data_IF_786890904849
#
_entry.id   IF_786890904849
#
_cell.length_a   1.000
_cell.length_b   1.000
_cell.length_c   1.000
_cell.angle_alpha   90.00
_cell.angle_beta   90.00
_cell.angle_gamma   90.00
#
_symmetry.space_group_name_H-M   'P 1'
#
loop_
_entity.id
_entity.type
_entity.pdbx_description
1 polymer ?
#
# COMPACT_ATOMS: atom_id res chain seq x y z
N UNK A 1 8.21 -7.53 -26.43
CA UNK A 1 8.83 -6.92 -25.46
C UNK A 1 8.05 -6.95 -24.44
N UNK A 2 7.64 -7.83 -23.55
CA UNK A 2 6.45 -7.72 -22.88
C UNK A 2 6.93 -6.55 -21.32
N UNK A 3 6.38 -5.16 -21.24
CA UNK A 3 7.14 -4.45 -19.97
C UNK A 3 6.56 -4.94 -19.13
N UNK A 4 5.75 -6.10 -18.77
CA UNK A 4 5.72 -6.70 -17.43
C UNK A 4 6.41 -7.75 -17.00
N UNK A 5 7.47 -8.21 -18.25
CA UNK A 5 8.20 -9.22 -17.29
C UNK A 5 9.17 -8.29 -17.07
N UNK A 6 9.69 -7.24 -17.26
CA UNK A 6 10.89 -7.04 -16.60
C UNK A 6 10.38 -5.65 -15.79
N UNK A 7 10.22 -6.23 -14.49
CA UNK A 7 10.44 -5.33 -13.20
C UNK A 7 10.86 -3.91 -13.81
N UNK A 8 10.68 -2.48 -13.37
CA UNK A 8 11.15 -1.72 -13.85
C UNK A 8 11.97 -1.54 -12.78
N UNK A 9 13.20 -0.94 -12.72
CA UNK A 9 14.57 -0.51 -11.73
C UNK A 9 13.71 0.02 -10.56
N UNK A 10 13.41 1.00 -10.86
CA UNK A 10 12.66 1.92 -9.73
C UNK A 10 12.04 0.62 -8.62
N UNK A 11 11.09 -0.09 -9.03
CA UNK A 11 10.46 -1.03 -8.13
C UNK A 11 11.14 -2.25 -7.50
N UNK A 12 12.31 -2.42 -8.11
CA UNK A 12 13.14 -3.21 -7.74
C UNK A 12 13.72 -2.55 -6.35
N UNK A 13 14.59 -1.76 -6.69
CA UNK A 13 15.16 -0.85 -5.92
C UNK A 13 14.83 -0.03 -4.38
N UNK A 14 12.96 -0.28 -4.69
CA UNK A 14 12.33 0.32 -3.65
C UNK A 14 12.00 -0.93 -2.74
N UNK A 15 11.71 -2.54 -3.68
CA UNK A 15 11.67 -3.72 -2.48
C UNK A 15 12.92 -3.92 -1.95
N UNK A 16 13.75 -3.57 -2.08
CA UNK A 16 15.04 -3.93 -1.68
C UNK A 16 15.24 -2.62 -0.51
N UNK A 17 14.60 -1.52 -0.84
CA UNK A 17 14.57 -0.41 0.15
C UNK A 17 13.86 -1.19 1.61
N UNK A 18 12.84 -1.42 1.25
CA UNK A 18 11.61 -1.89 1.77
C UNK A 18 12.05 -3.16 2.32
N UNK A 19 13.03 -3.80 2.36
CA UNK A 19 13.24 -5.20 3.16
C UNK A 19 13.99 -4.99 4.24
N UNK A 20 14.63 -3.74 4.38
CA UNK A 20 15.66 -3.52 4.97
C UNK A 20 15.16 -2.31 6.18
N UNK A 21 13.86 -1.43 5.82
CA UNK A 21 13.21 -0.78 6.88
C UNK A 21 12.53 -1.17 7.99
N UNK A 22 12.38 -0.69 9.51
CA UNK A 22 12.00 -0.97 10.12
C UNK A 22 10.25 -0.37 10.30
N UNK A 23 10.16 0.45 9.07
CA UNK A 23 8.80 1.29 9.23
C UNK A 23 7.94 -0.42 8.24
N UNK A 24 6.68 -0.25 8.43
CA UNK A 24 5.56 -1.19 7.40
C UNK A 24 5.43 -0.07 6.26
N UNK A 25 5.81 -0.79 5.00
CA UNK A 25 5.90 -0.37 3.81
C UNK A 25 5.12 -0.92 2.52
N UNK A 26 4.16 -0.92 1.39
CA UNK A 26 3.99 -1.37 0.74
C UNK A 26 4.35 -0.92 -0.91
N UNK A 27 4.19 -1.87 -2.06
CA UNK A 27 4.67 -0.91 -3.11
C UNK A 27 3.72 -1.72 -4.59
N UNK A 28 2.98 -0.64 -5.10
CA UNK A 28 2.27 -1.41 -6.09
C UNK A 28 2.92 -0.64 -7.38
N UNK A 29 3.09 -1.58 -8.06
CA UNK A 29 2.62 -0.89 -10.16
C UNK A 29 2.09 0.05 -10.70
N UNK A 30 2.50 0.08 -11.79
CA UNK A 30 1.44 1.33 -12.06
C UNK A 30 0.13 1.27 -12.40
N UNK A 31 -0.07 -0.11 -12.64
CA UNK A 31 -1.46 -0.92 -12.52
C UNK A 31 -2.35 -0.69 -11.28
N UNK A 32 -1.71 -0.73 -10.28
CA UNK A 32 -1.88 -0.49 -8.95
C UNK A 32 -1.73 -2.13 -8.47
N UNK A 33 -1.07 -2.74 -8.77
CA UNK A 33 -1.22 -4.16 -8.10
C UNK A 33 -0.01 -4.13 -7.47
N UNK A 34 -0.55 -4.71 -6.01
CA UNK A 34 0.13 -4.39 -5.39
C UNK A 34 1.27 -5.96 -4.96
N UNK A 35 2.58 -5.28 -4.91
CA UNK A 35 3.58 -6.55 -5.86
C UNK A 35 4.18 -6.94 -4.94
N UNK A 36 4.58 -5.99 -3.74
CA UNK A 36 5.01 -6.57 -2.51
C UNK A 36 4.39 -5.46 -0.69
N UNK A 37 5.20 -6.19 -0.10
CA UNK A 37 4.93 -5.61 1.31
C UNK A 37 6.03 -6.32 2.33
N UNK A 38 6.79 -5.70 3.24
CA UNK A 38 7.91 -5.60 3.73
C UNK A 38 7.52 -6.57 5.16
N UNK A 39 7.97 -6.79 5.91
CA UNK A 39 8.06 -7.54 6.85
C UNK A 39 7.08 -6.85 8.29
N UNK A 40 7.34 -5.76 8.68
CA UNK A 40 6.67 -4.64 9.27
C UNK A 40 4.87 -4.98 9.17
N UNK A 41 5.12 -4.70 8.03
CA UNK A 41 3.60 -4.68 6.95
C UNK A 41 2.81 -6.33 7.42
N UNK A 42 3.63 -7.10 7.64
CA UNK A 42 2.79 -8.62 7.58
C UNK A 42 2.86 -8.26 9.13
N UNK A 43 3.48 -7.65 10.07
CA UNK A 43 2.98 -8.08 11.39
C UNK A 43 1.79 -6.89 11.70
N UNK A 44 1.47 -5.94 10.83
CA UNK A 44 0.25 -5.29 10.80
C UNK A 44 -0.60 -5.83 10.31
N UNK A 45 -0.63 -5.82 9.22
CA UNK A 45 -1.92 -6.91 8.27
C UNK A 45 -2.14 -7.74 8.40
N UNK A 46 -1.13 -8.97 9.29
CA UNK A 46 -1.74 -10.17 9.82
C UNK A 46 -1.32 -11.11 9.02
N UNK A 47 -0.84 -11.50 7.89
CA UNK A 47 -0.29 -12.30 6.80
C UNK A 47 0.48 -11.76 6.24
N UNK A 48 1.72 -13.07 6.06
CA UNK A 48 3.19 -12.66 5.05
C UNK A 48 2.36 -12.61 3.52
N UNK A 49 3.61 -12.08 3.08
CA UNK A 49 3.76 -11.29 1.36
C UNK A 49 3.80 -12.92 0.81
N UNK A 50 4.34 -13.93 1.26
CA UNK A 50 4.25 -15.10 0.99
C UNK A 50 3.30 -16.10 0.70
N UNK A 51 2.29 -15.56 2.02
CA UNK A 51 0.88 -16.23 2.12
C UNK A 51 -0.47 -15.65 1.25
N UNK A 52 -0.42 -14.20 0.98
CA UNK A 52 -1.02 -13.41 0.65
C UNK A 52 -1.07 -13.34 -1.00
N UNK A 53 0.09 -12.90 -1.57
CA UNK A 53 0.62 -13.08 -3.06
C UNK A 53 0.16 -11.19 -3.24
N UNK A 54 0.43 -11.24 -4.57
CA UNK A 54 0.28 -10.25 -4.94
C UNK A 54 -1.43 -9.86 -5.44
N UNK A 55 -1.77 -8.64 -5.47
CA UNK A 55 -3.31 -8.15 -5.25
C UNK A 55 -3.01 -7.24 -6.37
N UNK A 56 -4.50 -7.36 -6.93
CA UNK A 56 -5.13 -6.00 -7.78
C UNK A 56 -5.09 -4.88 -6.88
N UNK A 57 -5.37 -3.21 -7.47
CA UNK A 57 -6.13 -2.65 -6.79
C UNK A 57 -7.18 -2.98 -6.32
N UNK A 58 -8.29 -3.86 -7.22
CA UNK A 58 -9.24 -3.48 -6.83
C UNK A 58 -9.90 -4.16 -5.31
N UNK A 59 -9.22 -6.14 -5.53
CA UNK A 59 -8.90 -6.38 -4.61
C UNK A 59 -8.21 -6.34 -3.12
N UNK A 60 -7.34 -5.57 -3.60
CA UNK A 60 -6.99 -4.95 -2.01
C UNK A 60 -7.90 -4.13 -1.31
N UNK A 61 -8.53 -3.10 -2.28
CA UNK A 61 -9.39 -1.88 -1.75
C UNK A 61 -10.96 -3.15 -1.30
N UNK A 62 -10.85 -3.84 -1.71
CA UNK A 62 -12.36 -4.54 -1.32
C UNK A 62 -12.07 -5.63 -0.07
N UNK A 63 -10.86 -5.98 -0.03
CA UNK A 63 -10.78 -6.50 1.40
C UNK A 63 -9.94 -6.53 2.19
N UNK A 64 -9.29 -4.70 2.64
CA UNK A 64 -8.96 -4.11 3.22
C UNK A 64 -10.35 -3.41 4.01
N UNK A 65 -11.61 -3.36 3.48
CA UNK A 65 -12.40 -2.61 3.77
C UNK A 65 -12.17 -0.95 4.17
N UNK A 66 -11.39 -0.27 3.84
CA UNK A 66 -11.49 1.26 4.43
C UNK A 66 -12.46 2.25 4.71
N UNK A 67 -12.40 2.87 5.48
CA UNK A 67 -13.44 3.73 5.89
C UNK A 67 -12.93 4.70 6.41
N UNK A 68 -13.33 5.51 7.04
CA UNK A 68 -13.29 7.17 7.18
C UNK A 68 -13.43 6.46 9.09
N UNK A 69 -12.29 7.28 10.00
CA UNK A 69 -13.09 7.10 11.53
C UNK A 69 -14.28 6.89 11.93
N UNK A 70 -15.46 7.26 11.47
CA UNK A 70 -16.62 7.74 11.76
C UNK A 70 -17.39 6.72 10.93
N UNK A 71 -17.06 5.95 10.30
CA UNK A 71 -17.04 4.75 9.44
C UNK A 71 -17.65 4.71 8.20
N UNK A 72 -17.62 5.61 7.46
CA UNK A 72 -17.87 5.80 6.23
C UNK A 72 -16.94 5.33 5.14
N UNK A 73 -17.51 4.14 4.46
CA UNK A 73 -16.61 3.76 3.32
C UNK A 73 -15.95 4.81 2.38
N UNK A 74 -14.14 4.18 1.96
CA UNK A 74 -13.72 5.05 1.41
C UNK A 74 -13.13 4.33 -0.06
N UNK A 75 -13.72 4.62 -0.74
CA UNK A 75 -13.32 4.63 -2.52
C UNK A 75 -11.68 4.60 -2.71
N UNK A 76 -11.14 3.82 -4.00
CA UNK A 76 -9.77 4.14 -4.08
C UNK A 76 -9.15 5.41 -4.28
N UNK A 77 -9.93 6.27 -4.98
CA UNK A 77 -9.43 7.07 -4.92
C UNK A 77 -9.65 8.47 -4.24
N UNK A 78 -10.09 7.74 -2.40
CA UNK A 78 -10.07 8.45 -1.35
C UNK A 78 -8.81 8.00 -0.66
N UNK A 79 -8.50 7.40 -0.98
CA UNK A 79 -7.47 6.75 0.07
C UNK A 79 -5.68 7.52 -0.59
N UNK A 80 -5.07 7.47 0.11
CA UNK A 80 -3.24 7.89 -0.09
C UNK A 80 -3.07 6.85 -1.11
N UNK A 81 -3.56 5.43 -1.04
CA UNK A 81 -2.39 4.69 -2.25
C UNK A 81 -3.13 4.90 -3.71
N UNK A 82 -4.44 5.20 -3.41
CA UNK A 82 -5.11 6.23 -4.63
C UNK A 82 -5.04 7.33 -5.12
N UNK A 83 -4.60 8.40 -4.72
CA UNK A 83 -4.58 9.20 -5.05
C UNK A 83 -2.79 9.48 -5.43
N UNK A 84 -2.01 8.63 -5.44
CA UNK A 84 -0.70 8.22 -5.38
C UNK A 84 -1.12 7.70 -6.80
N UNK A 85 -1.35 6.59 -6.83
CA UNK A 85 -1.89 5.69 -8.50
C UNK A 85 -2.72 6.76 -9.72
N UNK A 86 -3.35 7.65 -9.18
CA UNK A 86 -4.71 7.95 -9.94
C UNK A 86 -3.88 9.39 -10.38
N UNK A 87 -3.80 10.41 -9.30
CA UNK A 87 -3.10 11.68 -9.37
C UNK A 87 -2.11 11.59 -9.58
N UNK A 88 -1.35 10.73 -8.86
CA UNK A 88 0.22 10.48 -8.99
C UNK A 88 0.77 12.14 -8.75
N UNK A 89 0.62 11.90 -7.28
CA UNK A 89 0.89 12.91 -5.98
C UNK A 89 0.81 12.62 -4.58
N UNK A 90 1.66 12.93 -3.86
CA UNK A 90 1.79 12.12 -2.45
C UNK A 90 0.49 12.44 -1.85
N UNK A 91 0.28 11.63 -0.88
CA UNK A 91 -0.71 12.08 -0.15
C UNK A 91 -1.00 11.36 1.44
N UNK A 92 -1.88 12.00 2.28
CA UNK A 92 -1.16 11.11 3.89
C UNK A 92 -2.57 11.81 4.25
N UNK A 93 -3.50 10.01 5.09
CA UNK A 93 -4.48 10.14 5.92
C UNK A 93 -4.38 9.21 6.76
N UNK A 94 -5.57 9.28 7.58
CA UNK A 94 -5.28 8.38 9.01
C UNK A 94 -6.62 7.70 8.77
N UNK A 95 -6.94 6.63 8.60
CA UNK A 95 -8.24 5.40 8.17
C UNK A 95 -8.17 4.56 9.30
N UNK A 96 -9.44 3.42 8.82
CA UNK A 96 -9.80 2.13 9.59
C UNK A 96 -9.78 1.01 8.39
N UNK A 97 -9.08 0.02 8.69
CA UNK A 97 -8.88 -0.76 7.77
C UNK A 97 -9.31 -2.43 8.44
N UNK A 98 -9.99 -3.25 7.71
CA UNK A 98 -10.07 -4.70 8.34
C UNK A 98 -8.68 -5.03 7.63
N UNK A 99 -7.60 -6.15 8.50
CA UNK A 99 -6.54 -6.62 8.27
C UNK A 99 -6.49 -8.04 7.78
N UNK A 100 -5.85 -8.45 7.63
CA UNK A 100 -6.14 -10.21 6.93
C UNK A 100 -5.96 -11.19 7.57
N UNK A 101 -5.95 -10.95 9.12
CA UNK A 101 -6.32 -11.37 10.23
C UNK A 101 -7.58 -10.97 10.95
N UNK A 102 -8.27 -10.51 9.96
CA UNK A 102 -9.66 -9.82 10.53
C UNK A 102 -9.86 -8.95 11.69
N UNK A 103 -8.93 -8.47 12.11
CA UNK A 103 -8.54 -7.55 12.98
C UNK A 103 -8.89 -5.58 12.24
N UNK A 104 -8.94 -4.88 13.11
CA UNK A 104 -9.70 -4.15 12.75
C UNK A 104 -8.76 -2.62 13.17
N UNK A 105 -8.06 -1.91 12.46
CA UNK A 105 -7.00 -1.41 13.01
C UNK A 105 -6.97 0.00 12.71
N UNK A 106 -6.97 1.30 13.22
CA UNK A 106 -6.55 2.69 12.78
C UNK A 106 -4.93 2.73 12.25
N UNK A 107 -4.99 2.90 11.08
CA UNK A 107 -3.82 3.57 10.36
C UNK A 107 -3.54 4.38 9.93
N UNK A 108 -2.28 5.12 9.90
CA UNK A 108 -1.44 6.61 9.53
C UNK A 108 -1.02 6.12 8.17
N UNK A 109 -1.07 6.54 6.94
CA UNK A 109 -0.91 6.09 5.50
C UNK A 109 -0.24 7.27 4.82
N UNK A 110 1.31 7.14 4.20
CA UNK A 110 1.43 8.32 3.65
C UNK A 110 2.05 7.02 2.56
N UNK A 111 1.17 7.75 1.18
CA UNK A 111 2.00 6.92 -0.36
C UNK A 111 2.53 8.45 -1.29
N UNK A 112 3.13 7.33 -2.05
CA UNK A 112 4.71 8.54 -2.38
C UNK A 112 4.42 7.79 -4.34
N UNK A 113 4.11 8.78 -5.06
CA UNK A 113 4.59 8.17 -6.85
C UNK A 113 5.55 8.14 -6.71
N UNK A 114 6.18 6.94 -7.66
CA UNK A 114 7.61 6.65 -7.86
C UNK A 114 7.34 6.91 -9.59
N UNK A 115 8.59 7.87 -10.04
CA UNK A 115 8.19 8.31 -11.38
C UNK A 115 10.04 7.61 -11.73
N UNK A 116 10.67 7.22 -12.87
CA UNK A 116 11.30 6.68 -14.13
C UNK A 116 11.77 7.72 -14.64
N UNK A 117 12.65 8.01 -15.58
CA UNK A 117 13.07 9.00 -16.36
C UNK A 117 12.23 9.92 -17.78
N UNK A 118 12.41 10.99 -17.39
CA UNK A 118 11.30 11.21 -18.58
C UNK A 118 9.84 11.55 -18.11
N UNK A 119 9.57 11.44 -16.45
CA UNK A 119 8.13 11.25 -15.84
C UNK A 119 7.65 10.39 -16.10
N UNK A 120 8.22 9.29 -15.99
CA UNK A 120 7.55 7.76 -16.74
C UNK A 120 7.21 7.72 -14.88
N UNK A 121 5.61 7.33 -14.80
CA UNK A 121 4.80 6.75 -13.70
C UNK A 121 5.17 5.32 -13.66
N UNK A 122 5.70 4.33 -12.50
CA UNK A 122 6.30 3.20 -12.72
C UNK A 122 5.08 2.81 -11.41
N UNK A 123 4.74 3.34 -10.46
CA UNK A 123 4.25 2.65 -9.74
C UNK A 123 4.18 3.73 -8.06
N UNK A 124 4.03 3.36 -7.18
CA UNK A 124 3.71 3.81 -6.08
C UNK A 124 4.28 2.71 -4.94
N UNK A 125 5.00 3.67 -3.48
CA UNK A 125 5.38 3.04 -2.27
C UNK A 125 4.06 3.85 -1.00
N UNK A 126 4.25 2.68 -0.15
CA UNK A 126 3.11 3.92 0.85
C UNK A 126 3.70 3.29 2.12
N UNK A 127 4.42 4.21 3.12
CA UNK A 127 4.59 3.57 4.45
C UNK A 127 3.32 3.91 5.29
N UNK A 128 3.10 2.98 6.47
CA UNK A 128 2.35 3.38 7.06
C UNK A 128 2.44 2.51 8.36
N UNK A 129 1.45 3.10 9.63
CA UNK A 129 1.99 2.34 10.85
C UNK A 129 0.42 2.75 11.75
N UNK A 130 0.45 1.64 12.87
CA UNK A 130 -0.65 1.53 13.55
C UNK A 130 -0.98 2.97 14.11
N UNK A 131 -1.81 4.23 14.29
CA UNK A 131 -1.91 5.15 15.04
C UNK A 131 -2.30 4.74 16.09
N UNK A 132 -2.00 5.80 16.89
CA UNK A 132 -2.32 5.79 18.25
C UNK A 132 -3.89 5.62 19.10
N UNK A 133 -4.89 6.03 18.05
CA UNK A 133 -5.91 5.90 18.32
C UNK A 133 -6.67 4.27 18.02
N UNK A 134 -6.18 3.36 17.46
CA UNK A 134 -6.42 2.05 16.86
C UNK A 134 -7.00 1.48 18.18
N UNK A 135 -7.94 0.88 18.29
CA UNK A 135 -8.42 0.19 19.41
C UNK A 135 -8.07 -0.85 19.69
N UNK A 136 -7.93 -1.56 20.81
CA UNK A 136 -6.92 -2.21 21.29
C UNK A 136 -7.46 -3.97 20.94
N UNK A 137 -7.08 -4.81 20.53
CA UNK A 137 -7.30 -5.82 20.11
C UNK A 137 -7.85 -7.01 20.75
#
# INVERSE_FOLDING_TARGET
MDGKRQKDLILIHARELASKLATAMFIADAEGDLVFYNEPAEEILGRTFAEAGEMSAESWTSLFQPETLDGQPMALGELPPGIALLERKSAHDVYRITCLDKRRRVVAVTAVPLFAQADRFVGMFALFWEHPESPEP
#
